data_IF_962116890985
#
_entry.id   IF_962116890985
#
_cell.length_a   1.000
_cell.length_b   1.000
_cell.length_c   1.000
_cell.angle_alpha   90.00
_cell.angle_beta   90.00
_cell.angle_gamma   90.00
#
_symmetry.space_group_name_H-M   'P 1'
#
loop_
_entity.id
_entity.type
_entity.pdbx_description
1 polymer ?
#
# COMPACT_ATOMS: atom_id res chain seq x y z
N UNK A 1 21.57 8.13 22.04
CA UNK A 1 20.94 7.18 21.38
C UNK A 1 20.07 7.84 20.09
N UNK A 2 18.88 8.54 21.11
CA UNK A 2 18.19 9.73 20.46
C UNK A 2 18.24 10.51 19.26
N UNK A 3 19.47 11.14 19.04
CA UNK A 3 20.36 12.40 18.68
C UNK A 3 20.86 11.27 16.99
N UNK A 4 21.40 9.71 17.36
CA UNK A 4 21.47 8.93 16.18
C UNK A 4 20.50 8.96 15.49
N UNK A 5 19.15 8.61 15.54
CA UNK A 5 18.05 8.09 15.18
C UNK A 5 17.27 9.67 14.49
N UNK A 6 17.45 10.63 15.14
CA UNK A 6 17.22 11.54 14.34
C UNK A 6 18.13 12.18 13.25
N UNK A 7 19.11 11.94 13.21
CA UNK A 7 20.04 12.26 12.69
C UNK A 7 20.21 11.23 11.40
N UNK A 8 20.12 9.98 11.59
CA UNK A 8 19.41 9.01 10.19
C UNK A 8 18.39 9.03 9.78
N UNK A 9 17.28 9.81 10.05
CA UNK A 9 15.46 9.83 9.97
C UNK A 9 15.61 11.58 9.15
N UNK A 10 16.67 12.58 10.06
CA UNK A 10 17.08 13.63 9.03
C UNK A 10 17.57 13.15 7.39
N UNK A 11 18.87 12.59 7.44
CA UNK A 11 19.14 12.07 6.05
C UNK A 11 18.62 11.92 4.85
N UNK A 12 17.50 9.98 5.72
CA UNK A 12 16.38 10.05 4.95
C UNK A 12 15.87 10.48 4.28
N UNK A 13 15.24 11.91 5.48
CA UNK A 13 14.38 12.73 4.55
C UNK A 13 14.93 13.94 3.53
N UNK A 14 16.23 13.95 3.92
CA UNK A 14 16.82 14.92 2.66
C UNK A 14 17.20 14.32 1.48
N UNK A 15 17.38 12.91 1.51
CA UNK A 15 17.71 11.72 0.50
C UNK A 15 15.96 11.65 -0.68
N UNK A 16 14.71 11.13 0.56
CA UNK A 16 13.92 11.24 -0.23
C UNK A 16 13.28 12.45 -1.12
N UNK A 17 13.67 13.45 -0.91
CA UNK A 17 13.33 15.37 -0.53
C UNK A 17 14.33 15.56 -2.23
N UNK A 18 15.40 14.97 -2.75
CA UNK A 18 16.23 15.46 -3.30
C UNK A 18 15.74 14.09 -4.76
N UNK A 19 14.99 12.87 -4.07
CA UNK A 19 14.73 12.41 -5.30
C UNK A 19 13.25 12.71 -5.56
N UNK A 20 12.33 12.72 -4.87
CA UNK A 20 11.25 13.95 -5.48
C UNK A 20 12.07 15.32 -6.21
N UNK A 21 12.68 16.06 -5.55
CA UNK A 21 13.21 17.04 -7.00
C UNK A 21 13.31 16.50 -8.21
N UNK A 22 14.62 15.32 -8.55
CA UNK A 22 14.79 14.81 -9.54
C UNK A 22 13.23 14.14 -10.43
N UNK A 23 12.09 13.68 -9.72
CA UNK A 23 11.26 13.62 -10.47
C UNK A 23 10.17 14.90 -10.86
N UNK A 24 10.28 15.62 -9.82
CA UNK A 24 9.92 16.42 -10.74
C UNK A 24 10.84 17.35 -11.40
N UNK A 25 11.90 17.25 -11.78
CA UNK A 25 12.58 17.55 -12.68
C UNK A 25 12.10 17.14 -14.07
N UNK A 26 11.97 15.82 -14.00
CA UNK A 26 11.63 14.51 -15.25
C UNK A 26 10.06 14.70 -15.58
N UNK A 27 8.99 15.45 -14.90
CA UNK A 27 7.76 15.56 -15.12
C UNK A 27 7.01 15.59 -16.93
N UNK A 28 8.43 16.67 -17.16
CA UNK A 28 7.70 16.60 -18.63
C UNK A 28 8.82 15.96 -19.69
N UNK A 29 9.25 15.03 -19.15
CA UNK A 29 10.12 14.00 -19.99
C UNK A 29 9.63 12.56 -19.84
N UNK A 30 8.66 12.36 -20.02
CA UNK A 30 8.10 10.61 -19.37
C UNK A 30 9.47 9.80 -19.94
N UNK A 31 9.73 9.71 -20.81
CA UNK A 31 11.15 8.67 -21.10
C UNK A 31 11.69 8.94 -20.26
N UNK A 32 12.32 9.90 -19.66
CA UNK A 32 13.69 9.86 -19.15
C UNK A 32 13.32 9.55 -17.54
N UNK A 33 11.99 10.10 -16.93
CA UNK A 33 10.86 9.87 -15.97
C UNK A 33 11.05 8.30 -15.49
N UNK A 34 10.91 7.45 -16.52
CA UNK A 34 10.22 5.75 -16.56
C UNK A 34 12.07 5.24 -16.42
N UNK A 35 12.89 5.90 -17.33
CA UNK A 35 14.26 5.31 -16.76
C UNK A 35 14.90 5.55 -15.33
N UNK A 36 14.69 6.39 -14.84
CA UNK A 36 14.97 7.10 -13.64
C UNK A 36 14.37 5.88 -12.46
N UNK A 37 12.91 6.09 -12.66
CA UNK A 37 12.06 5.29 -11.48
C UNK A 37 12.67 3.60 -11.76
N UNK A 38 12.94 3.41 -12.67
CA UNK A 38 13.19 1.61 -13.44
C UNK A 38 14.18 1.51 -12.56
N UNK A 39 15.41 2.88 -12.59
CA UNK A 39 16.64 2.51 -11.57
C UNK A 39 16.50 2.74 -10.68
N UNK A 40 16.09 3.71 -9.97
CA UNK A 40 15.74 3.58 -8.30
C UNK A 40 14.60 2.60 -7.48
N UNK A 41 13.42 1.52 -8.65
CA UNK A 41 12.88 0.58 -8.22
C UNK A 41 13.41 -0.25 -8.09
N UNK A 42 14.65 -0.52 -9.22
CA UNK A 42 15.10 -1.93 -9.32
C UNK A 42 14.54 -2.94 -10.46
N UNK A 43 15.36 -3.12 -11.26
CA UNK A 43 14.37 -3.45 -13.03
C UNK A 43 14.08 -5.36 -12.06
N UNK A 44 12.59 -5.07 -11.76
CA UNK A 44 11.80 -6.23 -11.39
C UNK A 44 10.98 -6.54 -13.75
N UNK A 45 11.96 -7.27 -14.05
CA UNK A 45 10.84 -8.29 -15.38
C UNK A 45 11.19 -9.13 -14.80
N UNK A 46 9.88 -9.68 -14.71
CA UNK A 46 9.21 -11.07 -14.74
C UNK A 46 7.78 -11.19 -14.16
N UNK A 47 6.79 -10.38 -14.64
CA UNK A 47 5.61 -10.62 -14.60
C UNK A 47 4.51 -11.74 -14.96
N UNK A 48 3.87 -12.51 -13.68
CA UNK A 48 3.09 -13.35 -14.40
C UNK A 48 2.07 -12.63 -15.00
N UNK A 49 1.39 -13.42 -16.52
CA UNK A 49 0.82 -12.55 -17.62
C UNK A 49 -0.72 -12.01 -16.70
N UNK A 50 -0.83 -12.95 -15.84
CA UNK A 50 -2.56 -12.97 -15.17
C UNK A 50 -2.35 -11.45 -13.82
N UNK A 51 -1.31 -10.76 -13.15
CA UNK A 51 -0.81 -9.96 -12.74
C UNK A 51 -0.53 -8.68 -13.40
N UNK A 52 0.15 -8.96 -14.63
CA UNK A 52 0.13 -8.04 -15.54
C UNK A 52 -1.68 -7.46 -16.21
N UNK A 53 -2.32 -8.35 -16.60
CA UNK A 53 -3.73 -7.70 -16.50
C UNK A 53 -4.73 -7.19 -15.75
N UNK A 54 -4.65 -7.50 -14.82
CA UNK A 54 -5.04 -7.09 -13.31
C UNK A 54 -4.59 -5.87 -13.05
N UNK A 55 -3.60 -5.21 -13.15
CA UNK A 55 -2.64 -4.09 -13.36
C UNK A 55 -3.34 -3.19 -14.35
N UNK A 56 -4.33 -3.95 -15.24
CA UNK A 56 -4.20 -3.14 -16.47
C UNK A 56 -5.55 -2.21 -16.31
N UNK A 57 -6.27 -2.91 -15.65
CA UNK A 57 -7.72 -2.41 -14.94
C UNK A 57 -7.63 -1.39 -14.30
N UNK A 58 -6.37 -0.77 -13.85
CA UNK A 58 -6.20 0.54 -12.90
C UNK A 58 -5.46 1.52 -13.95
N UNK A 59 -6.18 2.75 -13.95
CA UNK A 59 -5.82 4.23 -13.94
C UNK A 59 -4.21 4.35 -13.95
N UNK A 60 -3.61 4.46 -14.89
CA UNK A 60 -2.23 5.25 -14.94
C UNK A 60 -1.76 5.90 -13.90
N UNK A 61 -0.92 5.47 -12.74
CA UNK A 61 -0.50 6.67 -11.84
C UNK A 61 0.01 5.80 -10.46
N UNK A 62 -0.42 6.73 -9.32
CA UNK A 62 0.38 6.26 -8.38
C UNK A 62 -0.33 5.27 -7.48
N UNK A 63 -1.40 4.53 -7.61
CA UNK A 63 -2.02 3.56 -6.97
C UNK A 63 -1.26 2.04 -7.97
N UNK A 64 -1.25 1.95 -9.00
CA UNK A 64 -0.78 1.31 -10.18
C UNK A 64 0.47 1.20 -9.63
N UNK A 65 1.60 2.16 -9.44
CA UNK A 65 2.65 1.94 -9.62
C UNK A 65 2.97 1.19 -7.97
N UNK A 66 2.38 1.56 -7.10
CA UNK A 66 2.19 1.21 -5.85
C UNK A 66 2.09 -0.36 -5.70
N UNK A 67 1.23 -0.68 -6.23
CA UNK A 67 0.93 -2.24 -6.27
C UNK A 67 1.84 -3.08 -6.70
N UNK A 68 2.36 -2.84 -8.21
CA UNK A 68 3.39 -3.07 -8.91
C UNK A 68 4.73 -3.60 -7.75
N UNK A 69 4.77 -2.34 -7.29
CA UNK A 69 6.47 -2.35 -6.53
C UNK A 69 5.88 -3.28 -5.49
N UNK A 70 4.54 -3.45 -4.48
CA UNK A 70 4.57 -4.03 -3.38
C UNK A 70 3.98 -5.49 -4.06
N UNK A 71 3.77 -6.28 -4.91
CA UNK A 71 3.52 -7.12 -5.50
C UNK A 71 4.85 -8.09 -5.90
N UNK A 72 5.39 -6.84 -6.72
CA UNK A 72 7.39 -7.39 -6.35
C UNK A 72 8.28 -7.73 -5.38
N UNK A 73 7.82 -7.18 -4.52
CA UNK A 73 8.35 -7.43 -3.14
C UNK A 73 8.33 -8.87 -2.51
N UNK A 74 6.87 -8.83 -2.62
CA UNK A 74 5.68 -10.85 -2.22
C UNK A 74 6.31 -11.92 -2.93
N UNK A 75 6.85 -11.36 -4.46
CA UNK A 75 7.23 -12.28 -5.01
C UNK A 75 8.52 -12.67 -4.20
N UNK A 76 9.74 -11.77 -4.23
CA UNK A 76 10.54 -11.99 -4.05
C UNK A 76 11.05 -12.57 -2.33
N UNK A 77 10.00 -12.15 -1.70
CA UNK A 77 10.17 -12.45 -0.73
C UNK A 77 9.17 -14.44 -0.30
N UNK A 78 8.84 -14.85 -1.47
CA UNK A 78 8.02 -15.54 -2.03
C UNK A 78 6.95 -15.81 -0.78
N UNK A 79 6.28 -15.09 -1.18
CA UNK A 79 4.63 -14.69 -0.70
C UNK A 79 4.04 -14.85 -1.39
N UNK A 80 2.91 -16.16 -1.76
CA UNK A 80 1.87 -16.10 -2.44
C UNK A 80 0.69 -15.37 -2.42
N UNK A 81 0.60 -14.40 -3.69
CA UNK A 81 -0.42 -13.66 -3.40
C UNK A 81 -1.17 -13.82 -4.63
N UNK A 82 -2.59 -13.20 -4.47
CA UNK A 82 -3.78 -13.25 -5.52
C UNK A 82 -3.96 -11.80 -5.30
N UNK A 83 -4.73 -10.98 -6.75
CA UNK A 83 -4.55 -9.93 -6.88
C UNK A 83 -6.25 -9.69 -7.90
N UNK A 84 -7.10 -9.23 -7.24
CA UNK A 84 -8.13 -8.64 -7.98
C UNK A 84 -8.56 -7.16 -8.31
N UNK A 85 -8.75 -6.92 -9.45
CA UNK A 85 -9.34 -5.73 -9.86
C UNK A 85 -10.66 -5.33 -10.89
N UNK A 86 -11.52 -4.61 -10.27
CA UNK A 86 -12.23 -4.61 -11.49
C UNK A 86 -11.93 -3.80 -12.51
N UNK A 87 -12.48 -4.43 -13.59
CA UNK A 87 -12.19 -3.89 -15.02
C UNK A 87 -12.84 -2.33 -15.03
N UNK A 88 -14.11 -2.16 -13.88
CA UNK A 88 -14.55 -0.90 -14.12
C UNK A 88 -13.90 0.33 -13.82
N UNK A 89 -12.70 -0.04 -13.09
CA UNK A 89 -11.67 0.67 -12.20
C UNK A 89 -11.36 1.43 -13.24
N UNK A 90 -10.52 1.07 -14.68
CA UNK A 90 -10.46 1.38 -15.81
C UNK A 90 -10.47 2.64 -16.03
N UNK A 91 -11.76 3.16 -16.11
CA UNK A 91 -12.31 4.18 -16.84
C UNK A 91 -12.31 5.41 -15.27
N UNK A 92 -11.88 4.81 -14.44
CA UNK A 92 -12.18 6.01 -13.18
C UNK A 92 -10.59 6.52 -12.66
N UNK A 93 -10.12 7.49 -13.40
CA UNK A 93 -8.57 8.47 -12.78
C UNK A 93 -8.50 8.94 -11.80
N UNK A 94 -7.24 9.54 -11.56
CA UNK A 94 -7.30 10.09 -10.15
C UNK A 94 -8.11 11.39 -9.97
N UNK A 95 -9.26 11.63 -11.08
CA UNK A 95 -10.18 12.88 -10.89
C UNK A 95 -11.82 12.57 -10.83
N UNK A 96 -11.64 11.23 -10.10
CA UNK A 96 -12.90 10.52 -9.19
C UNK A 96 -12.67 10.96 -8.13
N UNK A 97 -11.45 11.16 -7.23
CA UNK A 97 -11.44 11.64 -6.30
C UNK A 97 -10.60 13.31 -5.88
N UNK A 98 -10.79 13.97 -5.08
CA UNK A 98 -9.98 14.99 -4.78
C UNK A 98 -8.73 14.91 -4.22
N UNK A 99 -7.75 15.51 -4.83
CA UNK A 99 -6.37 15.22 -4.23
C UNK A 99 -6.13 15.03 -3.01
N UNK A 100 -6.63 15.20 -1.92
CA UNK A 100 -6.53 15.22 -0.49
C UNK A 100 -6.61 13.75 -0.25
N UNK A 101 -8.13 13.25 -0.92
CA UNK A 101 -8.46 11.81 -0.90
C UNK A 101 -8.02 10.71 -1.59
N UNK A 102 -7.58 10.85 -2.89
CA UNK A 102 -6.27 10.11 -3.55
C UNK A 102 -4.96 10.29 -2.85
N UNK A 103 -4.70 11.09 -2.66
CA UNK A 103 -3.04 11.25 -1.40
C UNK A 103 -3.30 10.31 -0.52
N UNK A 104 -4.22 9.97 0.41
CA UNK A 104 -4.63 9.32 1.32
C UNK A 104 -5.24 7.94 1.23
N UNK A 105 -5.82 7.82 0.27
CA UNK A 105 -5.97 6.13 -0.44
C UNK A 105 -4.87 5.47 -0.63
N UNK A 106 -3.62 6.57 -1.37
CA UNK A 106 -2.46 5.79 -1.94
C UNK A 106 -1.39 5.28 -0.14
N UNK A 107 -1.71 6.07 0.79
CA UNK A 107 -0.77 5.95 1.68
C UNK A 107 -1.55 5.43 3.17
N UNK A 108 -2.76 4.56 2.51
CA UNK A 108 -3.43 3.86 3.15
C UNK A 108 -3.21 2.30 2.82
N UNK A 109 -3.17 2.04 1.52
CA UNK A 109 -2.62 1.12 0.58
C UNK A 109 -1.35 1.11 0.82
N UNK A 110 -0.46 1.61 1.05
CA UNK A 110 0.81 1.46 1.48
C UNK A 110 1.12 0.82 2.48
N UNK A 111 0.72 1.59 3.71
CA UNK A 111 0.45 0.89 4.95
C UNK A 111 0.20 -0.32 5.14
N UNK A 112 -1.58 -0.95 4.40
CA UNK A 112 -2.33 -2.28 4.89
C UNK A 112 -1.29 -3.15 3.82
N UNK A 113 -0.45 -2.57 2.68
CA UNK A 113 -0.08 -4.04 2.01
C UNK A 113 1.36 -4.16 3.27
N UNK A 114 2.09 -3.21 3.70
CA UNK A 114 3.16 -3.08 4.13
C UNK A 114 2.88 -3.61 5.43
N UNK A 115 2.14 -3.83 6.18
CA UNK A 115 1.08 -4.56 7.34
C UNK A 115 1.21 -6.08 7.13
N UNK A 116 0.44 -6.30 5.88
CA UNK A 116 0.31 -7.60 5.21
C UNK A 116 1.38 -8.52 5.22
N UNK A 117 2.03 -7.74 4.01
CA UNK A 117 3.64 -8.46 3.98
C UNK A 117 4.31 -9.09 5.27
N UNK A 118 4.76 -7.88 6.26
CA UNK A 118 5.12 -8.44 7.55
C UNK A 118 4.44 -9.39 8.25
N UNK A 119 2.65 -9.62 8.57
CA UNK A 119 2.20 -10.97 9.02
C UNK A 119 2.48 -11.54 8.17
N UNK A 120 2.47 -11.68 6.64
CA UNK A 120 2.52 -13.05 6.09
C UNK A 120 3.93 -13.77 5.90
N UNK A 121 4.85 -12.96 6.11
CA UNK A 121 6.62 -13.03 6.14
C UNK A 121 6.51 -13.86 7.56
N UNK A 122 5.45 -14.04 8.31
CA UNK A 122 5.50 -14.49 9.96
C UNK A 122 5.18 -15.98 10.12
N UNK A 123 3.99 -15.68 9.05
CA UNK A 123 2.91 -17.12 8.82
C UNK A 123 4.07 -18.20 8.17
N UNK A 124 2.60 -19.14 8.29
CA UNK A 124 3.32 -20.39 8.05
C UNK A 124 2.94 -20.94 6.44
N UNK A 125 1.89 -20.28 5.90
CA UNK A 125 1.45 -19.93 4.52
C UNK A 125 1.99 -18.99 3.78
N UNK A 126 2.13 -17.97 4.09
CA UNK A 126 2.76 -17.22 3.66
C UNK A 126 1.90 -16.29 2.36
N UNK A 127 0.49 -16.20 2.42
CA UNK A 127 -0.42 -15.80 1.75
C UNK A 127 -0.96 -14.28 1.92
N UNK A 128 -1.41 -13.64 1.04
CA UNK A 128 -1.62 -12.30 0.82
C UNK A 128 -2.51 -12.54 -0.25
N UNK A 129 -3.94 -11.92 -0.28
CA UNK A 129 -4.96 -11.56 -1.31
C UNK A 129 -5.47 -9.85 -1.29
N UNK A 130 -5.10 -9.20 -2.38
CA UNK A 130 -5.80 -8.03 -2.69
C UNK A 130 -6.70 -7.93 -3.59
N UNK A 131 -7.80 -7.03 -3.00
CA UNK A 131 -9.23 -6.73 -3.89
C UNK A 131 -9.52 -5.45 -3.94
N UNK A 132 -9.57 -4.89 -5.35
CA UNK A 132 -10.39 -3.57 -5.19
C UNK A 132 -11.76 -3.92 -6.30
N UNK A 133 -12.85 -3.26 -6.10
CA UNK A 133 -13.70 -3.33 -6.55
C UNK A 133 -14.42 -1.72 -6.57
N UNK A 134 -15.27 -1.95 -7.89
CA UNK A 134 -16.18 -0.31 -8.04
C UNK A 134 -17.29 -0.99 -7.45
N UNK A 135 -18.11 0.18 -6.69
CA UNK A 135 -19.24 0.29 -5.67
C UNK A 135 -20.07 1.37 -6.10
N UNK A 136 -19.86 1.67 -7.45
CA UNK A 136 -20.45 2.74 -8.23
C UNK A 136 -20.42 3.72 -7.17
N UNK A 137 -20.29 4.25 -5.74
CA UNK A 137 -20.40 5.72 -5.00
C UNK A 137 -18.83 5.36 -4.06
N UNK A 138 -17.88 4.16 -4.50
CA UNK A 138 -17.05 4.57 -3.75
C UNK A 138 -16.01 2.93 -4.32
N UNK A 139 -15.09 3.11 -4.05
CA UNK A 139 -13.72 2.07 -4.56
C UNK A 139 -13.78 1.30 -2.86
N UNK A 140 -13.92 0.21 -3.25
CA UNK A 140 -13.75 -0.67 -1.92
C UNK A 140 -12.08 -1.42 -2.15
N UNK A 141 -11.36 -1.03 -0.93
CA UNK A 141 -10.21 -2.26 -0.83
C UNK A 141 -10.40 -2.74 -0.30
N UNK A 142 -10.12 -4.41 -0.15
CA UNK A 142 -9.65 -4.91 0.52
C UNK A 142 -8.37 -5.70 0.76
N UNK A 143 -7.68 -5.86 1.96
CA UNK A 143 -6.02 -6.83 1.74
C UNK A 143 -6.39 -7.68 2.98
N UNK A 144 -6.71 -9.25 2.36
CA UNK A 144 -6.45 -10.47 3.28
C UNK A 144 -5.70 -10.48 3.46
N UNK A 145 -4.43 -11.11 5.04
CA UNK A 145 -3.49 -12.03 5.12
C UNK A 145 -3.48 -13.30 5.85
N UNK A 146 -2.60 -13.86 6.06
CA UNK A 146 -2.14 -15.27 6.87
C UNK A 146 -1.31 -14.45 7.67
N UNK A 147 -1.70 -14.88 9.05
CA UNK A 147 -0.15 -14.42 10.33
C UNK A 147 -0.15 -15.49 11.50
N UNK A 148 1.04 -15.10 12.26
CA UNK A 148 1.71 -16.24 13.06
C UNK A 148 0.55 -16.45 13.72
N UNK A 149 0.01 -17.71 14.30
CA UNK A 149 -1.74 -18.07 14.93
C UNK A 149 -1.05 -18.02 16.50
N UNK A 150 0.35 -17.56 16.84
CA UNK A 150 0.97 -17.66 18.16
C UNK A 150 0.37 -16.10 18.62
N UNK A 151 0.09 -15.06 17.79
CA UNK A 151 -0.28 -13.69 17.88
C UNK A 151 -1.43 -13.52 18.38
N UNK A 152 -1.43 -13.01 19.59
CA UNK A 152 -3.10 -12.86 19.93
C UNK A 152 -3.18 -11.23 19.10
N UNK A 153 -4.16 -11.39 18.09
CA UNK A 153 -4.81 -10.69 16.89
C UNK A 153 -5.58 -9.94 17.40
N UNK A 154 -5.55 -9.89 18.78
CA UNK A 154 -6.90 -9.44 20.00
C UNK A 154 -6.67 -7.66 20.11
N UNK A 155 -5.43 -7.67 20.21
CA UNK A 155 -4.44 -6.74 20.83
C UNK A 155 -3.97 -5.60 19.34
N UNK A 156 -3.77 -6.52 17.93
CA UNK A 156 -3.22 -5.86 17.20
C UNK A 156 -4.54 -4.72 16.83
N UNK A 157 -3.88 -3.47 16.43
CA UNK A 157 -4.51 -2.19 16.46
C UNK A 157 -5.08 -1.12 17.91
N UNK A 158 -4.40 -1.96 19.10
CA UNK A 158 -4.48 -1.23 20.12
C UNK A 158 -3.06 -0.37 20.68
N UNK A 159 -3.44 0.66 20.95
CA UNK A 159 -2.16 1.54 21.02
C UNK A 159 -1.16 0.94 21.59
N UNK A 160 0.06 1.22 21.12
CA UNK A 160 1.71 0.66 21.76
C UNK A 160 1.70 -0.52 21.24
N UNK A 161 0.66 -1.37 21.19
CA UNK A 161 1.20 -2.97 20.28
C UNK A 161 1.85 -2.85 18.86
N UNK A 162 3.02 -3.58 18.68
CA UNK A 162 3.10 -3.69 17.71
C UNK A 162 4.26 -5.38 18.20
N UNK A 163 4.55 -6.19 16.98
CA UNK A 163 5.24 -7.38 16.94
C UNK A 163 6.52 -6.61 15.93
N UNK A 164 6.69 -5.57 15.89
CA UNK A 164 8.00 -4.87 15.17
C UNK A 164 8.76 -4.16 16.36
N UNK A 165 9.56 -4.51 17.12
CA UNK A 165 10.58 -3.90 17.82
C UNK A 165 10.44 -2.29 18.19
N UNK A 166 11.07 -1.76 19.03
CA UNK A 166 10.97 -0.12 19.35
C UNK A 166 11.54 0.61 18.04
N UNK A 167 9.97 1.26 17.32
CA UNK A 167 10.19 2.27 16.21
C UNK A 167 9.37 2.10 15.73
N UNK A 168 8.98 0.75 15.48
CA UNK A 168 7.74 0.17 14.84
C UNK A 168 6.40 0.50 15.50
N UNK A 169 5.45 0.55 14.27
CA UNK A 169 3.93 0.63 15.23
C UNK A 169 3.16 1.96 14.34
N UNK A 170 3.74 2.86 13.90
CA UNK A 170 3.42 4.03 13.10
C UNK A 170 2.10 3.74 12.00
N UNK A 171 1.95 2.54 11.47
CA UNK A 171 1.42 2.33 10.61
C UNK A 171 -0.04 2.45 10.96
N UNK A 172 -0.69 1.44 11.94
CA UNK A 172 -1.84 1.57 12.50
C UNK A 172 -2.37 3.40 12.99
N UNK A 173 -1.53 4.01 13.21
CA UNK A 173 -1.79 5.44 13.95
C UNK A 173 -1.99 6.28 12.74
N UNK A 174 -1.30 6.17 11.67
CA UNK A 174 -1.55 6.53 10.12
C UNK A 174 -2.60 6.75 9.45
N UNK A 175 -3.18 5.14 9.64
CA UNK A 175 -4.62 4.43 9.38
C UNK A 175 -5.43 5.35 10.23
N UNK A 176 -5.89 5.39 11.70
CA UNK A 176 -6.26 6.17 12.50
C UNK A 176 -6.58 8.02 11.92
N UNK A 177 -5.24 8.13 11.81
CA UNK A 177 -5.31 9.60 11.45
C UNK A 177 -6.16 10.00 10.15
N UNK A 178 -5.52 9.23 8.79
CA UNK A 178 -6.70 9.30 7.79
C UNK A 178 -7.87 8.99 8.26
N UNK A 179 -8.67 8.09 8.79
CA UNK A 179 -10.13 7.68 8.72
C UNK A 179 -10.38 9.10 9.63
N UNK A 180 -9.67 9.49 10.67
CA UNK A 180 -10.24 10.22 11.54
C UNK A 180 -10.10 11.82 10.65
N UNK A 181 -9.55 12.21 9.79
CA UNK A 181 -8.99 13.13 9.22
C UNK A 181 -9.81 13.46 8.06
N UNK A 182 -10.34 12.52 7.10
CA UNK A 182 -10.38 12.44 5.76
C UNK A 182 -12.19 11.92 5.56
N UNK A 183 -13.29 12.37 5.70
CA UNK A 183 -14.77 12.12 5.93
C UNK A 183 -15.05 11.23 4.36
N UNK A 184 -13.99 11.11 3.35
CA UNK A 184 -14.24 10.04 2.35
C UNK A 184 -13.91 8.89 2.59
N UNK A 185 -13.03 8.56 3.32
CA UNK A 185 -12.35 7.30 3.71
C UNK A 185 -12.74 6.66 5.16
N UNK A 186 -13.21 5.29 4.94
CA UNK A 186 -13.67 4.78 6.26
C UNK A 186 -12.86 3.38 6.32
N UNK A 187 -12.47 3.19 7.37
CA UNK A 187 -11.66 2.12 7.46
C UNK A 187 -11.77 1.16 8.20
N UNK A 188 -12.15 -0.45 7.89
CA UNK A 188 -12.30 -1.56 9.20
C UNK A 188 -11.38 -2.73 8.87
N UNK A 189 -11.29 -3.62 9.86
CA UNK A 189 -10.12 -4.57 10.32
C UNK A 189 -11.26 -5.52 10.80
N UNK A 190 -11.13 -6.68 10.63
CA UNK A 190 -11.81 -8.04 10.82
C UNK A 190 -10.95 -9.50 10.85
N UNK A 191 -11.26 -10.04 11.38
CA UNK A 191 -10.79 -11.63 11.79
C UNK A 191 -11.81 -12.42 11.16
N UNK A 192 -11.07 -13.23 10.02
CA UNK A 192 -11.71 -14.35 9.38
C UNK A 192 -11.19 -15.95 9.79
N UNK A 193 -11.37 -17.12 10.24
CA UNK A 193 -10.51 -17.81 10.81
C UNK A 193 -8.82 -17.61 10.71
N UNK A 194 -7.92 -17.73 9.85
CA UNK A 194 -6.53 -17.58 9.75
C UNK A 194 -6.24 -16.72 9.03
N UNK A 195 -7.23 -15.47 8.44
CA UNK A 195 -6.95 -14.39 7.90
C UNK A 195 -7.18 -13.28 8.77
N UNK A 196 -6.41 -12.23 8.70
CA UNK A 196 -6.63 -10.47 9.23
C UNK A 196 -6.93 -9.99 7.73
N UNK A 197 -7.89 -9.19 8.36
CA UNK A 197 -8.94 -8.65 6.84
C UNK A 197 -8.59 -7.08 7.12
N UNK A 198 -8.00 -6.59 6.14
CA UNK A 198 -7.95 -4.50 6.18
C UNK A 198 -9.07 -4.37 4.85
N UNK A 199 -10.10 -3.32 5.89
CA UNK A 199 -10.63 -3.21 4.54
C UNK A 199 -10.77 -1.35 4.26
N UNK A 200 -11.01 -0.37 3.12
CA UNK A 200 -11.09 0.66 3.03
C UNK A 200 -12.31 1.07 2.00
N UNK A 201 -13.52 1.89 2.55
CA UNK A 201 -14.03 1.81 1.39
C UNK A 201 -13.51 3.67 0.94
N UNK A 202 -13.13 4.34 -0.22
CA UNK A 202 -12.95 5.38 -0.57
C UNK A 202 -13.99 5.91 -1.35
N UNK A 203 -14.66 7.00 -0.78
CA UNK A 203 -15.58 7.61 -1.20
C UNK A 203 -15.30 8.68 -3.15
N UNK A 204 -15.89 8.25 -4.16
CA UNK A 204 -15.83 9.18 -5.04
C UNK A 204 -16.65 10.80 -5.39
N UNK A 205 -15.82 11.72 -5.81
CA UNK A 205 -16.88 12.88 -5.74
C UNK A 205 -17.44 13.05 -5.96
N UNK A 206 -18.78 13.21 -5.87
CA UNK A 206 -19.94 13.50 -6.40
C UNK A 206 -20.01 14.54 -7.11
#
# INVERSE_FOLDING_TARGET
RYEKIINEQGKKNHEYNNQLMVIKGYINKPERLSEYLDEVIGEHKTGQNYTVKQLGFLPDGGVKGLLYHKLSKMKDNNIKYYLYVDQNLKDKDSDYFNLKTYRDFTKLLGVFLDNAIDAALKSEEKEIEVELKDKDDYLLLTISNTYDKNIDINKVGKSGFTTKGVGHGFGLSIVKDIAKTNSEIETFSSKESDKFIQTAMIYFKK
#
